data_IF_642514166583
#
_entry.id   IF_642514166583
#
_cell.length_a   1.000
_cell.length_b   1.000
_cell.length_c   1.000
_cell.angle_alpha   90.00
_cell.angle_beta   90.00
_cell.angle_gamma   90.00
#
_symmetry.space_group_name_H-M   'P 1'
#
loop_
_entity.id
_entity.type
_entity.pdbx_description
1 polymer ?
#
# COMPACT_ATOMS: atom_id res chain seq x y z
N UNK A 1 -2.66 3.50 -16.11
CA UNK A 1 -2.49 4.91 -15.52
C UNK A 1 -1.72 4.86 -14.45
N UNK A 2 -2.22 3.79 -13.38
CA UNK A 2 -1.55 3.13 -11.92
C UNK A 2 -0.17 3.06 -12.73
N UNK A 3 0.38 2.37 -13.61
CA UNK A 3 1.78 2.17 -14.38
C UNK A 3 2.26 3.07 -14.46
N UNK A 4 1.64 4.37 -14.92
CA UNK A 4 2.51 5.77 -15.25
C UNK A 4 2.76 6.23 -14.06
N UNK A 5 2.40 6.55 -13.22
CA UNK A 5 2.33 6.86 -11.63
C UNK A 5 3.15 5.81 -10.75
N UNK A 6 3.54 4.53 -10.55
CA UNK A 6 4.81 3.42 -10.85
C UNK A 6 5.82 4.05 -11.24
N UNK A 7 5.98 4.19 -12.43
CA UNK A 7 7.02 4.81 -13.34
C UNK A 7 7.59 6.18 -12.91
N UNK A 8 6.80 7.12 -13.08
CA UNK A 8 6.87 8.27 -12.33
C UNK A 8 7.56 8.11 -10.80
N UNK A 9 7.29 7.32 -10.08
CA UNK A 9 7.57 7.31 -8.66
C UNK A 9 9.01 6.57 -8.97
N UNK A 10 9.61 5.61 -9.95
CA UNK A 10 10.94 4.74 -10.30
C UNK A 10 11.65 5.71 -10.65
N UNK A 11 11.42 6.70 -11.79
CA UNK A 11 12.24 7.90 -12.15
C UNK A 11 12.82 8.90 -11.26
N UNK A 12 12.25 8.95 -10.06
CA UNK A 12 11.95 10.17 -9.24
C UNK A 12 13.74 9.63 -8.36
N UNK A 13 13.93 11.30 -7.64
CA UNK A 13 14.93 11.10 -7.19
C UNK A 13 14.79 10.75 -5.70
N UNK A 14 13.73 10.56 -5.55
CA UNK A 14 13.21 10.57 -3.67
C UNK A 14 12.90 9.00 -3.83
N UNK A 15 12.50 8.13 -4.24
CA UNK A 15 11.84 7.14 -4.42
C UNK A 15 12.43 5.90 -5.04
N UNK A 16 12.71 4.62 -4.78
CA UNK A 16 12.85 3.58 -5.42
C UNK A 16 11.86 2.28 -5.19
N UNK A 17 12.20 1.03 -6.01
CA UNK A 17 11.34 -0.24 -5.64
C UNK A 17 9.98 0.39 -5.93
N UNK A 18 9.39 1.08 -7.07
CA UNK A 18 7.69 1.41 -6.95
C UNK A 18 6.87 0.09 -7.06
N UNK A 19 6.26 -0.44 -6.48
CA UNK A 19 5.19 -1.71 -6.87
C UNK A 19 3.88 -0.99 -6.70
N UNK A 20 2.71 -1.95 -7.51
CA UNK A 20 1.13 -1.86 -7.91
C UNK A 20 0.82 -3.22 -7.07
N UNK A 21 -0.45 -3.16 -6.53
CA UNK A 21 -1.25 -4.53 -6.52
C UNK A 21 -1.86 -4.94 -7.21
N UNK A 22 -1.72 -4.46 -8.80
CA UNK A 22 -2.64 -4.13 -9.82
C UNK A 22 -2.11 -4.87 -11.10
N UNK A 23 -1.76 -6.12 -11.01
CA UNK A 23 -1.25 -7.03 -11.93
C UNK A 23 -2.53 -7.51 -13.21
N UNK A 24 -2.30 -6.63 -14.48
CA UNK A 24 -3.59 -6.93 -15.54
C UNK A 24 -2.61 -8.55 -16.29
N UNK A 25 -1.56 -9.05 -15.40
CA UNK A 25 -0.97 -10.02 -16.87
C UNK A 25 -1.05 -11.49 -16.39
N UNK A 26 -1.69 -11.61 -15.27
CA UNK A 26 -2.36 -13.13 -14.89
C UNK A 26 -3.42 -13.50 -15.37
N UNK A 27 -3.02 -14.71 -16.66
CA UNK A 27 -3.86 -15.05 -17.10
C UNK A 27 -5.11 -16.08 -16.22
N UNK A 28 -6.37 -15.82 -16.70
CA UNK A 28 -7.33 -16.17 -15.45
C UNK A 28 -8.39 -17.15 -17.15
N UNK A 29 -8.58 -18.60 -17.07
CA UNK A 29 -9.63 -19.37 -17.76
C UNK A 29 -11.23 -18.71 -16.88
N UNK A 30 -11.95 -18.11 -17.82
CA UNK A 30 -13.25 -18.17 -17.62
C UNK A 30 -14.28 -19.48 -18.70
N UNK A 31 -15.01 -20.21 -17.40
CA UNK A 31 -15.66 -21.48 -17.91
C UNK A 31 -17.09 -20.90 -17.95
N UNK A 32 -17.50 -20.29 -19.27
CA UNK A 32 -18.73 -19.76 -19.77
C UNK A 32 -19.88 -21.25 -19.95
N UNK A 33 -20.52 -21.85 -19.37
CA UNK A 33 -21.57 -22.81 -19.40
C UNK A 33 -22.76 -22.49 -20.61
N UNK A 34 -22.74 -23.30 -21.57
CA UNK A 34 -23.91 -23.25 -21.88
C UNK A 34 -25.50 -23.89 -21.54
N UNK A 35 -26.36 -23.33 -21.40
CA UNK A 35 -27.05 -23.32 -19.91
C UNK A 35 -28.44 -24.74 -20.91
N UNK A 36 -28.76 -24.03 -22.60
CA UNK A 36 -29.34 -24.39 -22.88
C UNK A 36 -29.14 -25.50 -23.53
N UNK A 37 -27.67 -26.29 -23.98
CA UNK A 37 -27.05 -27.32 -24.72
C UNK A 37 -26.53 -28.24 -23.29
N UNK A 38 -26.57 -27.62 -21.65
CA UNK A 38 -26.28 -28.76 -20.46
C UNK A 38 -27.47 -29.00 -20.24
N UNK A 39 -28.60 -28.54 -20.75
CA UNK A 39 -29.77 -28.98 -20.21
C UNK A 39 -30.42 -30.46 -21.14
N UNK A 40 -30.23 -29.88 -22.61
CA UNK A 40 -30.88 -31.04 -23.67
C UNK A 40 -29.90 -32.07 -23.21
N UNK A 41 -28.56 -32.25 -22.80
CA UNK A 41 -28.18 -33.37 -22.30
C UNK A 41 -28.12 -33.98 -21.00
N UNK A 42 -28.85 -33.19 -20.40
CA UNK A 42 -29.39 -33.34 -19.11
C UNK A 42 -28.37 -33.18 -17.94
N UNK A 43 -27.77 -32.46 -18.05
CA UNK A 43 -26.39 -32.13 -17.18
C UNK A 43 -26.54 -30.50 -16.51
N UNK A 44 -26.51 -30.65 -15.38
CA UNK A 44 -26.98 -29.42 -13.96
C UNK A 44 -25.49 -28.82 -14.36
N UNK A 45 -25.70 -27.38 -14.01
CA UNK A 45 -24.56 -26.39 -13.43
C UNK A 45 -23.74 -27.19 -12.61
N UNK A 46 -25.12 -27.25 -11.32
CA UNK A 46 -23.80 -28.13 -10.12
C UNK A 46 -22.73 -28.96 -10.46
N UNK A 47 -23.40 -30.16 -11.39
CA UNK A 47 -22.40 -31.27 -11.93
C UNK A 47 -21.11 -31.32 -11.80
N UNK A 48 -21.71 -30.03 -13.03
CA UNK A 48 -20.25 -29.29 -13.91
C UNK A 48 -19.51 -28.69 -13.36
N UNK A 49 -19.68 -27.88 -12.25
CA UNK A 49 -19.00 -26.91 -11.32
C UNK A 49 -18.12 -27.92 -10.02
N UNK A 50 -19.36 -29.19 -9.74
CA UNK A 50 -18.37 -30.21 -8.75
C UNK A 50 -17.50 -30.91 -9.59
N UNK A 51 -17.48 -30.95 -10.87
CA UNK A 51 -16.87 -32.26 -11.49
C UNK A 51 -15.49 -30.86 -12.02
N UNK A 52 -15.84 -29.88 -12.38
CA UNK A 52 -14.55 -29.02 -12.26
C UNK A 52 -13.17 -28.58 -11.05
N UNK A 53 -14.28 -28.88 -10.10
CA UNK A 53 -13.88 -28.42 -8.65
C UNK A 53 -12.85 -29.63 -8.33
N UNK A 54 -13.32 -30.55 -8.39
CA UNK A 54 -12.79 -32.09 -7.99
C UNK A 54 -11.35 -32.19 -8.70
N UNK A 55 -11.28 -32.29 -10.31
CA UNK A 55 -10.80 -32.17 -11.46
C UNK A 55 -9.86 -31.16 -11.24
N UNK A 56 -9.73 -29.93 -10.34
CA UNK A 56 -8.71 -28.56 -10.72
C UNK A 56 -8.09 -28.42 -9.58
N UNK A 57 -9.20 -28.78 -8.44
CA UNK A 57 -8.96 -28.02 -7.07
C UNK A 57 -8.84 -29.26 -6.15
N UNK A 58 -9.36 -30.15 -6.72
CA UNK A 58 -9.36 -31.56 -5.39
C UNK A 58 -10.59 -30.57 -4.33
N UNK A 59 -11.32 -31.79 -4.35
CA UNK A 59 -12.54 -31.82 -3.37
C UNK A 59 -12.27 -33.10 -1.89
N UNK A 60 -12.83 -32.05 -0.68
CA UNK A 60 -12.95 -32.93 0.62
C UNK A 60 -13.94 -33.95 0.57
N UNK A 61 -14.38 -35.09 0.61
CA UNK A 61 -15.58 -35.80 0.11
C UNK A 61 -15.88 -36.49 1.74
N UNK A 62 -15.28 -36.97 2.28
CA UNK A 62 -15.38 -37.58 3.96
C UNK A 62 -13.69 -37.35 4.15
N UNK A 63 -14.06 -38.22 5.53
CA UNK A 63 -13.28 -38.16 6.48
C UNK A 63 -12.34 -39.38 7.04
N UNK A 64 -11.82 -39.94 7.31
CA UNK A 64 -11.39 -41.38 7.41
C UNK A 64 -10.01 -41.20 8.88
N UNK A 65 -10.18 -42.25 10.08
CA UNK A 65 -10.05 -41.99 11.59
C UNK A 65 -9.49 -43.46 11.53
N UNK A 66 -7.89 -42.96 11.76
CA UNK A 66 -6.63 -43.60 11.45
C UNK A 66 -6.16 -43.48 13.64
N UNK A 67 -5.54 -44.64 14.16
CA UNK A 67 -5.17 -44.31 15.48
C UNK A 67 -5.54 -43.22 16.04
N UNK A 68 -6.77 -42.71 15.70
CA UNK A 68 -7.41 -41.74 16.57
C UNK A 68 -7.22 -40.34 16.15
N UNK A 69 -6.29 -40.36 14.73
CA UNK A 69 -6.68 -38.70 14.31
C UNK A 69 -7.57 -39.19 12.99
N UNK A 70 -8.02 -37.74 12.41
CA UNK A 70 -8.87 -37.66 11.62
C UNK A 70 -8.57 -37.40 10.32
N UNK A 71 -8.28 -37.96 9.24
CA UNK A 71 -7.99 -37.70 8.14
C UNK A 71 -9.02 -37.02 6.81
N UNK A 72 -8.73 -36.04 6.32
CA UNK A 72 -9.65 -35.61 4.96
C UNK A 72 -9.39 -36.77 3.72
N UNK A 73 -10.10 -37.27 3.07
CA UNK A 73 -10.42 -37.85 2.21
C UNK A 73 -10.63 -37.00 0.59
N UNK A 74 -9.58 -36.78 0.07
CA UNK A 74 -9.97 -35.39 -1.29
C UNK A 74 -9.96 -36.88 -2.43
N UNK A 75 -10.94 -36.41 -3.60
CA UNK A 75 -10.98 -36.68 -4.67
C UNK A 75 -9.77 -35.59 -5.41
N UNK A 76 -9.17 -36.00 -6.42
CA UNK A 76 -8.37 -34.94 -7.37
C UNK A 76 -8.31 -35.88 -8.60
N UNK A 77 -8.38 -35.29 -9.72
CA UNK A 77 -8.03 -35.53 -11.17
C UNK A 77 -6.48 -35.41 -11.37
N UNK A 78 -5.89 -36.66 -11.73
CA UNK A 78 -4.41 -36.05 -12.00
C UNK A 78 -3.89 -35.06 -12.43
N UNK A 79 -2.90 -34.38 -11.87
CA UNK A 79 -2.79 -33.25 -12.25
C UNK A 79 -1.72 -33.23 -13.75
N UNK A 80 -0.96 -33.73 -13.79
CA UNK A 80 -0.54 -34.13 -15.31
C UNK A 80 -1.25 -34.23 -16.75
N UNK A 81 -2.47 -34.27 -15.93
CA UNK A 81 -3.64 -34.17 -17.32
C UNK A 81 -4.04 -32.61 -17.52
N UNK A 82 -3.71 -31.60 -16.78
CA UNK A 82 -3.73 -30.31 -16.93
C UNK A 82 -3.35 -29.24 -17.10
N UNK A 83 -2.35 -29.52 -18.13
CA UNK A 83 -1.20 -28.69 -18.63
C UNK A 83 -1.29 -27.49 -19.56
N UNK A 84 -2.99 -27.50 -20.14
CA UNK A 84 -2.90 -26.58 -21.43
C UNK A 84 -5.12 -26.74 -21.33
N UNK A 85 -5.17 -25.51 -22.03
CA UNK A 85 -6.47 -25.16 -21.95
C UNK A 85 -7.18 -26.26 -22.78
N UNK A 86 -6.70 -26.52 -24.04
CA UNK A 86 -7.20 -27.65 -24.36
C UNK A 86 -7.32 -29.12 -23.63
N UNK A 87 -6.42 -29.33 -22.71
CA UNK A 87 -6.91 -30.25 -21.53
C UNK A 87 -8.00 -30.16 -20.91
N UNK A 88 -8.09 -29.33 -20.27
CA UNK A 88 -9.69 -28.99 -19.79
C UNK A 88 -10.66 -29.22 -20.81
N UNK A 89 -10.62 -29.04 -21.87
CA UNK A 89 -11.73 -29.65 -22.89
C UNK A 89 -12.61 -30.80 -22.78
N UNK A 90 -10.98 -31.48 -22.85
CA UNK A 90 -11.87 -33.01 -22.45
C UNK A 90 -12.26 -33.90 -21.29
N UNK A 91 -12.69 -32.92 -20.47
CA UNK A 91 -12.88 -33.18 -19.32
C UNK A 91 -14.01 -34.33 -19.44
N UNK A 92 -14.22 -35.34 -19.03
CA UNK A 92 -15.47 -35.96 -19.16
C UNK A 92 -16.77 -35.34 -17.92
N UNK A 93 -17.39 -35.00 -18.72
CA UNK A 93 -19.07 -35.23 -17.42
C UNK A 93 -19.82 -36.14 -18.14
N UNK A 94 -20.37 -36.82 -16.95
CA UNK A 94 -21.15 -37.91 -16.75
C UNK A 94 -23.01 -36.89 -17.19
N UNK A 95 -23.53 -37.37 -17.97
CA UNK A 95 -24.76 -36.90 -18.02
C UNK A 95 -25.72 -38.11 -17.39
N UNK A 96 -27.31 -37.31 -17.46
CA UNK A 96 -28.29 -38.33 -16.59
C UNK A 96 -28.85 -39.54 -17.02
N UNK A 97 -28.65 -40.25 -18.46
CA UNK A 97 -28.85 -41.37 -19.00
C UNK A 97 -27.40 -41.88 -18.83
N UNK A 98 -26.21 -41.83 -18.15
CA UNK A 98 -25.19 -42.70 -17.87
C UNK A 98 -24.13 -42.19 -19.15
N UNK A 99 -24.23 -41.26 -20.03
CA UNK A 99 -23.36 -41.30 -21.29
C UNK A 99 -22.07 -40.24 -20.54
N UNK A 100 -20.82 -40.78 -21.17
CA UNK A 100 -19.75 -39.55 -21.25
C UNK A 100 -19.56 -38.63 -22.17
N UNK A 101 -19.85 -37.24 -21.80
CA UNK A 101 -19.02 -36.45 -23.26
C UNK A 101 -18.64 -35.27 -22.39
N UNK A 102 -18.05 -34.62 -23.93
CA UNK A 102 -16.87 -33.82 -22.84
C UNK A 102 -17.15 -32.47 -23.02
N UNK A 103 -16.42 -31.34 -21.72
CA UNK A 103 -16.61 -29.83 -21.52
C UNK A 103 -16.74 -29.06 -22.13
N UNK A 104 -15.78 -29.55 -23.41
CA UNK A 104 -16.23 -28.59 -24.71
C UNK A 104 -17.76 -28.77 -25.41
N UNK A 105 -18.24 -29.37 -25.31
CA UNK A 105 -19.72 -29.31 -25.62
C UNK A 105 -20.74 -28.74 -24.84
N UNK A 106 -20.79 -28.44 -23.60
CA UNK A 106 -21.48 -27.70 -22.72
C UNK A 106 -20.88 -26.51 -22.46
N UNK A 107 -19.74 -26.26 -22.31
CA UNK A 107 -19.24 -25.20 -22.03
C UNK A 107 -18.23 -24.28 -22.89
N UNK A 108 -17.42 -23.22 -22.76
CA UNK A 108 -16.83 -22.49 -23.45
C UNK A 108 -15.55 -21.98 -22.57
N UNK A 109 -14.25 -22.33 -22.37
CA UNK A 109 -12.92 -21.53 -22.24
C UNK A 109 -12.54 -20.84 -22.97
N UNK A 110 -12.81 -19.48 -22.17
CA UNK A 110 -11.64 -18.33 -22.86
C UNK A 110 -10.61 -17.88 -21.90
N UNK A 111 -9.50 -17.71 -21.90
CA UNK A 111 -8.37 -17.13 -21.42
C UNK A 111 -8.25 -15.40 -21.62
N UNK A 112 -8.67 -14.95 -20.21
CA UNK A 112 -9.01 -13.67 -20.22
C UNK A 112 -7.77 -13.10 -19.03
N UNK A 113 -6.98 -11.97 -19.45
CA UNK A 113 -6.18 -11.30 -18.47
C UNK A 113 -6.51 -10.59 -17.44
N UNK A 114 -6.70 -11.24 -16.01
CA UNK A 114 -7.19 -10.80 -15.27
C UNK A 114 -6.73 -10.44 -14.16
N UNK A 115 -6.72 -9.29 -13.45
CA UNK A 115 -6.17 -8.69 -11.61
C UNK A 115 -6.95 -9.86 -11.03
N UNK A 116 -6.09 -10.70 -10.50
CA UNK A 116 -6.13 -11.57 -9.62
C UNK A 116 -7.07 -10.93 -8.09
N UNK A 117 -7.14 -9.70 -8.17
CA UNK A 117 -7.17 -8.74 -6.45
C UNK A 117 -7.61 -7.88 -7.10
N UNK A 118 -8.84 -6.96 -6.73
CA UNK A 118 -9.55 -5.71 -7.10
C UNK A 118 -9.72 -5.62 -5.88
N UNK A 119 -8.47 -4.60 -4.95
CA UNK A 119 -8.14 -3.93 -3.94
C UNK A 119 -9.00 -2.85 -4.24
N UNK A 120 -10.14 -2.86 -2.50
CA UNK A 120 -10.84 -1.68 -1.88
C UNK A 120 -10.04 -0.79 -1.30
N UNK A 121 -10.21 0.78 -1.36
CA UNK A 121 -9.70 1.69 0.03
C UNK A 121 -10.90 2.27 0.19
N UNK A 122 -11.30 2.76 1.23
CA UNK A 122 -12.59 3.34 2.10
C UNK A 122 -13.79 3.13 0.80
N UNK A 123 -14.31 1.53 0.87
CA UNK A 123 -15.34 1.02 0.08
C UNK A 123 -14.91 1.44 -1.56
N UNK A 124 -14.37 1.78 -2.01
CA UNK A 124 -13.82 2.05 -2.95
C UNK A 124 -12.88 1.38 -4.04
N UNK A 125 -13.12 1.09 -5.62
CA UNK A 125 -11.82 0.58 -5.88
C UNK A 125 -10.69 1.43 -6.08
N UNK A 126 -9.77 0.25 -5.55
CA UNK A 126 -8.39 1.31 -5.47
C UNK A 126 -7.45 0.50 -6.36
N UNK A 127 -6.25 1.17 -6.90
CA UNK A 127 -5.09 0.64 -6.93
C UNK A 127 -4.05 1.40 -5.77
N UNK A 128 -3.63 0.68 -5.23
CA UNK A 128 -2.38 0.63 -4.48
C UNK A 128 -0.61 0.86 -4.84
N UNK A 129 -0.43 2.24 -4.77
CA UNK A 129 1.15 2.63 -5.44
C UNK A 129 1.87 2.34 -4.13
N UNK A 130 2.77 2.05 -3.93
CA UNK A 130 3.71 1.64 -2.82
C UNK A 130 5.15 1.90 -3.54
N UNK A 131 6.09 2.82 -2.97
CA UNK A 131 7.65 2.66 -3.19
C UNK A 131 8.40 2.72 -2.22
N UNK A 132 9.51 2.45 -2.00
CA UNK A 132 10.41 3.06 -0.24
C UNK A 132 11.32 4.32 -0.67
N UNK A 133 11.55 4.99 0.46
CA UNK A 133 12.62 6.55 0.04
C UNK A 133 13.89 5.87 -0.24
N UNK A 134 14.25 6.65 -0.84
CA UNK A 134 16.14 6.72 -1.32
C UNK A 134 16.66 7.22 0.00
N UNK A 135 17.85 6.65 0.75
CA UNK A 135 18.37 7.24 1.63
C UNK A 135 19.05 8.94 1.18
N UNK A 136 18.04 9.26 2.40
CA UNK A 136 18.40 11.46 2.17
C UNK A 136 17.44 11.96 1.73
N UNK A 137 16.37 10.95 1.66
CA UNK A 137 15.48 11.69 0.71
C UNK A 137 13.99 11.85 2.12
N UNK A 138 13.35 12.59 2.14
CA UNK A 138 12.06 12.72 3.23
C UNK A 138 10.36 12.43 2.81
N UNK A 139 9.96 11.83 3.65
CA UNK A 139 8.64 11.58 2.93
C UNK A 139 7.81 13.07 2.61
N UNK A 140 7.73 13.62 2.98
CA UNK A 140 7.22 14.94 2.46
C UNK A 140 7.37 14.93 1.07
N UNK A 141 9.03 15.34 0.80
CA UNK A 141 9.46 15.72 -0.75
C UNK A 141 8.87 14.49 -1.65
N UNK A 142 8.73 13.30 -1.44
CA UNK A 142 8.66 12.41 -1.93
C UNK A 142 6.54 12.27 -2.41
N UNK A 143 6.33 12.92 -1.35
CA UNK A 143 4.84 13.08 -1.25
C UNK A 143 4.50 14.19 -2.14
N UNK A 144 4.98 15.15 -2.22
CA UNK A 144 4.83 16.36 -2.55
C UNK A 144 4.93 16.07 -4.45
N UNK A 145 6.46 15.25 -4.42
CA UNK A 145 6.40 15.17 -5.99
C UNK A 145 5.45 14.20 -6.16
N UNK A 146 4.87 13.26 -6.15
CA UNK A 146 3.61 12.49 -6.10
C UNK A 146 2.13 13.28 -6.47
N UNK A 147 2.33 13.73 -5.58
CA UNK A 147 1.05 14.81 -5.74
C UNK A 147 0.86 15.80 -7.17
N UNK A 148 2.20 16.61 -7.38
CA UNK A 148 2.19 16.69 -8.73
C UNK A 148 2.01 16.14 -9.69
N UNK A 149 2.92 14.80 -9.49
CA UNK A 149 2.56 13.71 -11.01
C UNK A 149 1.30 13.31 -10.91
N UNK A 150 0.48 13.08 -9.91
CA UNK A 150 -0.98 12.81 -9.46
C UNK A 150 -1.90 13.60 -10.66
N UNK A 151 -1.63 15.42 -10.29
CA UNK A 151 -2.73 16.15 -11.01
C UNK A 151 -1.98 16.52 -12.50
N UNK A 152 -0.66 16.19 -12.81
CA UNK A 152 -0.51 15.97 -14.09
C UNK A 152 -1.22 14.53 -14.96
N UNK A 153 -0.73 13.68 -14.36
CA UNK A 153 -1.19 12.16 -15.38
C UNK A 153 -2.36 11.30 -14.94
N UNK A 154 -3.30 11.86 -14.03
CA UNK A 154 -4.74 11.78 -13.78
C UNK A 154 -5.62 12.42 -14.34
N UNK A 155 -6.62 11.97 -14.61
CA UNK A 155 -8.27 12.59 -14.83
C UNK A 155 -8.37 12.97 -13.47
N UNK A 156 -9.64 13.92 -13.91
CA UNK A 156 -10.31 14.51 -12.23
C UNK A 156 -11.19 13.35 -11.74
N UNK A 157 -11.78 12.42 -12.66
CA UNK A 157 -12.53 11.45 -12.12
C UNK A 157 -11.59 10.36 -11.32
N UNK A 158 -10.27 10.43 -10.96
CA UNK A 158 -9.68 9.84 -9.74
C UNK A 158 -9.24 10.51 -8.81
N UNK A 159 -9.33 10.10 -7.49
CA UNK A 159 -9.08 10.57 -6.52
C UNK A 159 -7.72 9.84 -5.68
N UNK A 160 -6.75 10.90 -5.34
CA UNK A 160 -5.82 10.13 -4.81
C UNK A 160 -5.68 9.85 -3.32
N UNK A 161 -5.79 8.87 -2.63
CA UNK A 161 -6.00 8.73 -1.14
C UNK A 161 -4.45 8.82 0.16
N UNK A 162 -4.02 8.44 0.90
CA UNK A 162 -2.87 8.40 1.76
C UNK A 162 -3.52 6.89 2.61
N UNK A 163 -2.60 6.12 2.76
CA UNK A 163 -2.53 4.92 3.75
C UNK A 163 -0.54 5.27 5.14
N UNK A 164 -1.52 4.41 5.73
CA UNK A 164 0.07 4.26 6.79
C UNK A 164 0.63 5.59 6.91
N UNK A 165 2.15 5.54 6.82
CA UNK A 165 2.88 6.47 7.54
C UNK A 165 2.29 7.56 6.66
N UNK A 166 2.01 7.46 5.47
CA UNK A 166 1.92 8.60 4.63
C UNK A 166 0.53 9.47 4.71
N UNK A 167 0.09 8.88 5.21
CA UNK A 167 -1.94 9.27 5.94
C UNK A 167 -1.58 10.07 7.27
N UNK A 168 -0.48 9.66 8.08
CA UNK A 168 -0.17 10.09 9.40
C UNK A 168 0.53 11.52 9.27
N UNK A 169 1.24 11.09 8.02
CA UNK A 169 2.29 12.63 7.63
C UNK A 169 1.34 13.36 7.36
N UNK A 170 0.44 13.35 6.42
CA UNK A 170 -0.55 14.49 5.51
C UNK A 170 -1.71 14.81 6.79
N UNK A 171 -1.98 14.09 7.39
CA UNK A 171 -2.72 14.20 8.80
C UNK A 171 -1.95 14.93 10.05
N UNK A 172 -0.99 15.02 10.30
CA UNK A 172 -0.25 15.45 11.61
C UNK A 172 0.49 16.88 11.07
N UNK A 173 0.40 16.82 9.48
CA UNK A 173 1.15 18.01 9.20
C UNK A 173 0.84 19.70 9.66
N UNK A 174 -0.94 19.44 9.36
CA UNK A 174 -1.59 20.91 9.91
C UNK A 174 -1.21 20.99 11.11
N UNK A 175 -1.35 20.24 12.11
CA UNK A 175 -1.20 19.99 13.48
C UNK A 175 -0.14 20.97 14.52
N UNK A 176 0.63 20.67 13.45
CA UNK A 176 2.22 21.21 14.32
C UNK A 176 1.98 22.48 14.12
N UNK A 177 2.04 23.23 13.11
CA UNK A 177 1.92 24.60 12.81
C UNK A 177 0.86 25.20 13.73
N UNK A 178 0.04 24.86 13.88
CA UNK A 178 -1.29 25.39 14.86
C UNK A 178 -0.69 25.50 17.08
N UNK A 179 -0.17 24.40 16.95
CA UNK A 179 0.24 24.39 18.18
C UNK A 179 1.40 25.02 18.49
N UNK A 180 2.15 25.31 17.87
CA UNK A 180 3.72 25.81 17.63
C UNK A 180 3.07 27.53 17.45
N UNK A 181 2.12 27.92 17.06
CA UNK A 181 1.56 29.21 16.43
C UNK A 181 1.27 29.39 18.35
N UNK A 182 0.53 28.35 18.68
CA UNK A 182 -0.17 28.81 20.32
C UNK A 182 1.11 28.55 20.84
N UNK A 183 1.81 27.36 21.15
CA UNK A 183 2.74 28.16 21.96
C UNK A 183 3.61 29.30 21.73
N UNK A 184 3.95 29.62 20.84
CA UNK A 184 4.69 31.17 20.71
C UNK A 184 3.83 32.21 21.41
N UNK A 185 2.53 32.06 21.01
CA UNK A 185 1.52 32.92 21.86
C UNK A 185 1.55 32.99 23.30
N UNK A 186 1.28 31.82 23.89
CA UNK A 186 1.07 31.45 25.55
C UNK A 186 2.68 31.81 25.58
N UNK A 187 3.70 31.48 24.97
CA UNK A 187 4.93 32.10 25.34
C UNK A 187 5.28 33.40 25.87
N UNK A 188 4.61 33.95 24.77
CA UNK A 188 4.33 35.87 24.89
C UNK A 188 3.63 36.06 25.53
N UNK A 189 2.48 35.60 26.27
CA UNK A 189 2.02 36.01 27.27
C UNK A 189 2.05 36.04 28.38
N UNK A 190 3.07 34.95 28.71
CA UNK A 190 3.93 34.82 29.64
C UNK A 190 5.08 35.89 30.42
N UNK A 191 5.67 36.15 28.96
CA UNK A 191 6.84 36.98 28.91
C UNK A 191 6.03 38.38 29.40
N UNK A 192 4.79 38.79 28.87
CA UNK A 192 4.05 39.89 29.18
C UNK A 192 4.35 40.27 30.17
N UNK A 193 2.91 39.33 30.98
CA UNK A 193 2.47 39.10 32.69
C UNK A 193 4.13 39.13 33.67
N UNK A 194 5.17 38.84 33.30
CA UNK A 194 6.33 38.81 34.21
C UNK A 194 7.05 39.96 33.96
N UNK A 195 7.34 40.75 33.19
CA UNK A 195 7.53 42.41 32.92
C UNK A 195 7.13 43.43 33.27
N UNK A 196 5.32 43.11 33.69
CA UNK A 196 4.66 43.58 34.37
C UNK A 196 4.21 45.06 33.60
N UNK A 197 4.67 45.29 32.26
CA UNK A 197 5.17 46.09 31.35
C UNK A 197 5.37 45.59 29.92
N UNK A 198 4.15 45.97 28.90
CA UNK A 198 4.26 45.45 27.39
C UNK A 198 5.16 46.11 26.73
N UNK A 199 5.90 46.75 27.69
CA UNK A 199 6.73 47.83 26.82
C UNK A 199 8.73 47.14 26.29
N UNK A 200 8.79 46.97 27.72
CA UNK A 200 10.02 46.28 27.27
C UNK A 200 10.25 44.60 26.93
N UNK A 201 9.50 43.81 26.51
CA UNK A 201 9.23 42.94 25.67
C UNK A 201 9.90 42.83 24.05
N UNK A 202 9.53 44.24 23.78
CA UNK A 202 9.29 44.57 21.96
C UNK A 202 10.32 45.44 21.98
N UNK A 203 11.78 45.22 21.77
CA UNK A 203 12.69 46.01 21.27
C UNK A 203 13.00 48.12 21.57
N UNK A 204 13.70 47.50 22.75
CA UNK A 204 14.12 48.90 22.44
C UNK A 204 15.78 48.72 23.40
N UNK A 205 16.98 48.48 21.86
CA UNK A 205 18.22 48.90 22.11
C UNK A 205 18.43 50.26 21.70
N UNK A 206 18.45 51.22 23.07
CA UNK A 206 18.77 52.28 22.72
C UNK A 206 18.97 53.15 24.49
N UNK A 207 20.31 52.77 24.94
CA UNK A 207 21.22 54.10 25.96
C UNK A 207 20.62 53.95 27.00
N UNK A 208 21.67 53.40 27.79
CA UNK A 208 21.85 53.77 28.80
C UNK A 208 23.07 53.30 29.20
N UNK A 209 24.15 54.87 29.16
CA UNK A 209 25.79 54.67 29.61
C UNK A 209 26.02 54.68 31.03
N UNK A 210 26.45 53.20 31.77
CA UNK A 210 27.24 52.56 32.81
C UNK A 210 28.33 52.90 32.50
N UNK A 211 29.08 54.06 33.56
CA UNK A 211 30.52 53.74 33.28
C UNK A 211 31.40 52.86 33.97
N UNK A 212 32.00 51.75 33.12
CA UNK A 212 33.52 50.73 33.31
C UNK A 212 34.26 51.13 33.69
N UNK A 213 34.74 52.26 34.62
CA UNK A 213 36.29 52.12 34.79
C UNK A 213 36.69 50.70 34.96
N UNK A 214 37.46 50.49 34.11
CA UNK A 214 39.04 49.30 34.82
C UNK A 214 39.98 49.76 34.29
N UNK A 215 41.02 50.15 34.69
CA UNK A 215 42.04 50.74 34.33
C UNK A 215 43.15 49.44 33.35
N UNK A 216 44.01 50.18 32.41
CA UNK A 216 44.96 49.28 31.66
C UNK A 216 46.19 49.01 32.61
N UNK A 217 46.46 47.14 32.99
CA UNK A 217 47.31 46.73 33.61
C UNK A 217 48.55 47.19 32.51
N UNK A 218 49.75 47.25 32.86
CA UNK A 218 51.04 46.63 32.34
C UNK A 218 51.85 45.68 32.45
N UNK A 219 52.19 45.02 31.63
CA UNK A 219 52.97 44.01 31.50
C UNK A 219 54.47 43.99 32.45
N UNK A 220 54.44 42.30 32.64
CA UNK A 220 55.79 41.60 33.18
C UNK A 220 56.62 42.25 33.25
N UNK A 221 57.91 41.40 34.48
CA UNK A 221 58.85 41.07 34.49
C UNK A 221 59.56 40.58 35.61
N UNK A 222 59.38 39.02 35.97
CA UNK A 222 60.49 38.22 36.50
C UNK A 222 61.02 38.47 37.69
N UNK A 223 61.56 37.47 38.15
CA UNK A 223 62.84 37.15 39.18
C UNK A 223 62.59 37.85 40.58
N UNK A 224 62.37 36.85 41.71
CA UNK A 224 63.31 36.21 42.15
C UNK A 224 63.07 35.50 43.66
N UNK A 225 62.74 34.10 44.27
CA UNK A 225 64.02 33.56 45.10
C UNK A 225 63.25 33.96 46.63
N UNK A 226 62.85 32.76 47.14
CA UNK A 226 63.24 32.36 48.54
C UNK A 226 62.21 30.95 49.22
N UNK A 227 62.24 30.01 48.98
CA UNK A 227 63.16 29.61 50.34
C UNK A 227 62.29 29.79 51.32
N UNK A 228 61.28 29.05 52.32
CA UNK A 228 61.60 27.89 52.37
C UNK A 228 60.05 27.45 52.84
#
# INVERSE_FOLDING_TARGET
MAELLKQAADDSPYMDGASTDYSEKTPELVVSIDKERAADLGITQSEISDTLEIMLGGKSETTYVDRGQEYDVYLRGDENSFNNIADLSQIYLRTINGDLITLDSVAHIDEVASAIRLSHYNKQKSITVKANLVEGATLGDALDFLDQKAIELLPSDISVNYSGESKDFKENQSSIAIVFALALLVAYLVLAAQFESFINAGGDVHRTYGCVWWLPWPADHVARSERV
#
